data_IF_239626548215
#
_entry.id   IF_239626548215
#
_cell.length_a   1.000
_cell.length_b   1.000
_cell.length_c   1.000
_cell.angle_alpha   90.00
_cell.angle_beta   90.00
_cell.angle_gamma   90.00
#
_symmetry.space_group_name_H-M   'P 1'
#
loop_
_entity.id
_entity.type
_entity.pdbx_description
1 polymer ?
#
# COMPACT_ATOMS: atom_id res chain seq x y z
N UNK A 1 -15.91 20.13 5.84
CA UNK A 1 -15.84 20.22 4.36
C UNK A 1 -17.05 19.90 3.75
N UNK A 2 -17.35 20.35 3.11
CA UNK A 2 -19.00 20.40 2.30
C UNK A 2 -18.17 20.13 1.01
N UNK A 3 -18.87 18.95 0.40
CA UNK A 3 -18.90 18.93 -0.91
C UNK A 3 -19.76 19.72 -1.36
N UNK A 4 -19.82 20.92 -2.48
CA UNK A 4 -20.23 21.23 -3.45
C UNK A 4 -20.45 20.74 -4.33
N UNK A 5 -21.71 20.57 -5.07
CA UNK A 5 -21.29 19.70 -6.50
C UNK A 5 -21.95 20.90 -7.52
N UNK A 6 -21.52 20.69 -8.99
CA UNK A 6 -21.17 22.07 -9.83
C UNK A 6 -22.88 21.83 -10.51
N UNK A 7 -23.30 23.38 -10.35
CA UNK A 7 -24.77 23.93 -11.10
C UNK A 7 -24.59 23.06 -12.33
N UNK A 8 -25.22 22.75 -12.65
CA UNK A 8 -25.06 22.84 -14.43
C UNK A 8 -25.81 23.70 -14.86
N UNK A 9 -24.54 24.54 -15.78
CA UNK A 9 -25.88 26.13 -16.41
C UNK A 9 -26.48 25.19 -17.71
N UNK A 10 -27.90 24.97 -17.69
CA UNK A 10 -28.47 24.19 -18.95
C UNK A 10 -28.95 25.36 -19.90
N UNK A 11 -27.65 25.36 -20.73
CA UNK A 11 -27.57 26.49 -22.16
C UNK A 11 -28.52 26.17 -22.93
N UNK A 12 -29.70 26.84 -23.45
CA UNK A 12 -30.78 27.00 -24.45
C UNK A 12 -30.11 26.38 -25.62
N UNK A 13 -30.79 25.54 -26.07
CA UNK A 13 -30.28 25.01 -27.42
C UNK A 13 -30.89 26.52 -28.56
N UNK A 14 -29.50 26.37 -28.82
CA UNK A 14 -29.57 27.32 -30.02
C UNK A 14 -30.09 26.83 -31.29
N UNK A 15 -30.91 27.93 -32.13
CA UNK A 15 -31.94 27.86 -32.75
C UNK A 15 -31.62 27.98 -33.79
N UNK A 16 -30.68 27.60 -34.79
CA UNK A 16 -30.36 27.46 -35.87
C UNK A 16 -31.39 28.13 -36.95
N UNK A 17 -31.60 29.21 -37.13
CA UNK A 17 -32.46 30.15 -38.08
C UNK A 17 -31.45 29.90 -39.39
N UNK A 18 -31.42 28.96 -39.87
CA UNK A 18 -31.03 29.00 -41.70
C UNK A 18 -31.45 29.74 -42.59
N UNK A 19 -31.01 30.97 -42.44
CA UNK A 19 -31.85 32.06 -43.61
C UNK A 19 -30.88 31.15 -44.54
N UNK A 20 -31.79 30.76 -45.75
CA UNK A 20 -30.89 29.83 -47.17
C UNK A 20 -30.67 31.20 -48.04
N UNK A 21 -29.80 32.43 -47.55
CA UNK A 21 -29.78 33.49 -48.30
C UNK A 21 -28.40 33.31 -48.40
N UNK A 22 -27.51 32.94 -49.47
CA UNK A 22 -25.71 32.99 -49.03
C UNK A 22 -25.27 34.54 -49.46
N UNK A 23 -24.65 35.37 -48.23
CA UNK A 23 -24.26 36.09 -48.50
C UNK A 23 -22.78 36.39 -49.86
N UNK A 24 -23.02 37.20 -50.80
CA UNK A 24 -22.19 36.72 -51.96
C UNK A 24 -21.19 37.89 -51.09
N UNK A 25 -20.04 37.36 -50.51
CA UNK A 25 -18.83 37.94 -50.34
C UNK A 25 -17.75 38.23 -51.23
N UNK A 26 -17.86 38.43 -51.97
CA UNK A 26 -16.75 38.58 -53.59
C UNK A 26 -16.63 40.73 -53.56
N UNK A 27 -15.78 41.31 -53.39
CA UNK A 27 -16.14 42.67 -53.32
C UNK A 27 -15.62 42.78 -54.69
N UNK A 28 -16.32 43.94 -55.29
CA UNK A 28 -16.36 44.53 -56.67
C UNK A 28 -14.92 44.31 -57.11
N UNK A 29 -13.83 45.19 -56.57
CA UNK A 29 -12.42 44.87 -56.89
C UNK A 29 -12.04 43.56 -57.04
N UNK A 30 -12.53 42.26 -56.36
CA UNK A 30 -11.43 41.20 -56.67
C UNK A 30 -12.46 40.66 -58.13
N UNK A 31 -13.54 41.07 -58.32
CA UNK A 31 -14.26 40.61 -59.56
C UNK A 31 -13.70 41.31 -60.73
N UNK A 32 -13.67 42.52 -61.13
CA UNK A 32 -13.13 43.56 -61.96
C UNK A 32 -11.65 42.89 -62.31
N UNK A 33 -11.05 43.30 -61.36
CA UNK A 33 -9.72 43.41 -61.56
C UNK A 33 -8.60 41.93 -61.63
N UNK A 34 -8.80 41.11 -62.38
CA UNK A 34 -8.39 39.80 -62.47
C UNK A 34 -7.08 39.50 -63.74
N UNK A 35 -6.36 38.85 -63.39
CA UNK A 35 -4.93 38.99 -64.47
C UNK A 35 -5.68 38.43 -65.64
N UNK A 36 -6.26 38.97 -66.93
CA UNK A 36 -6.68 38.80 -67.85
C UNK A 36 -5.38 38.18 -68.71
N UNK A 37 -5.54 36.68 -69.40
CA UNK A 37 -4.11 36.37 -70.31
C UNK A 37 -4.17 37.08 -71.59
N UNK A 38 -3.26 37.58 -71.58
CA UNK A 38 -3.13 38.59 -72.92
C UNK A 38 -2.20 37.75 -73.78
N UNK A 39 -2.51 37.19 -74.90
CA UNK A 39 -1.93 36.92 -76.06
C UNK A 39 -0.78 36.93 -76.89
N UNK A 40 0.29 36.94 -77.22
CA UNK A 40 1.89 37.69 -77.03
C UNK A 40 1.64 37.81 -79.03
N UNK A 41 1.21 38.77 -79.42
CA UNK A 41 1.52 39.16 -80.91
C UNK A 41 2.58 38.53 -81.45
N UNK A 42 2.27 38.02 -82.76
CA UNK A 42 3.87 37.54 -83.55
C UNK A 42 4.42 39.03 -84.05
N UNK A 43 5.92 38.85 -83.69
CA UNK A 43 6.57 40.24 -84.79
C UNK A 43 6.27 39.48 -85.95
N UNK A 44 5.52 40.85 -86.57
CA UNK A 44 5.73 41.24 -87.89
C UNK A 44 7.11 40.90 -88.77
N UNK A 45 7.73 40.10 -88.95
CA UNK A 45 9.00 40.12 -89.80
C UNK A 45 8.92 39.54 -91.39
N UNK A 46 9.48 41.07 -92.05
CA UNK A 46 9.44 40.34 -93.44
C UNK A 46 9.86 39.53 -93.83
N UNK A 47 9.30 38.42 -94.69
CA UNK A 47 10.05 37.16 -94.85
C UNK A 47 10.93 37.34 -95.81
N UNK A 48 12.55 37.41 -95.79
CA UNK A 48 13.49 37.19 -96.84
C UNK A 48 13.55 36.22 -97.02
N UNK A 49 13.38 35.25 -98.08
CA UNK A 49 13.09 34.05 -98.07
C UNK A 49 15.03 34.12 -99.09
N UNK A 50 16.12 33.60 -97.95
CA UNK A 50 17.18 33.30 -98.48
C UNK A 50 17.43 32.09 -99.36
N UNK A 51 17.65 32.24 -100.58
CA UNK A 51 18.04 31.16 -101.59
C UNK A 51 19.96 30.64 -101.27
N UNK A 52 20.02 29.52 -100.83
CA UNK A 52 21.36 28.96 -100.45
C UNK A 52 21.62 29.04 -101.70
N UNK A 53 23.11 29.00 -102.02
CA UNK A 53 23.78 28.72 -103.48
C UNK A 53 23.63 26.94 -103.30
N UNK A 54 23.48 26.58 -104.22
CA UNK A 54 23.31 24.75 -104.63
C UNK A 54 24.25 23.62 -104.38
N UNK A 55 25.19 24.66 -104.79
CA UNK A 55 26.72 23.65 -104.82
C UNK A 55 27.58 24.09 -103.48
N UNK A 56 27.99 22.54 -102.92
CA UNK A 56 28.75 22.85 -102.17
C UNK A 56 30.10 22.92 -101.92
N UNK A 57 30.71 23.19 -100.91
CA UNK A 57 32.61 23.88 -101.03
C UNK A 57 33.05 22.19 -100.42
N UNK A 58 33.30 21.73 -101.78
CA UNK A 58 34.07 20.27 -101.16
C UNK A 58 34.90 19.96 -101.22
N UNK A 59 36.14 21.12 -100.67
CA UNK A 59 37.08 20.68 -100.59
C UNK A 59 38.04 20.60 -99.35
N UNK A 60 38.16 19.79 -98.55
CA UNK A 60 38.77 19.55 -97.33
C UNK A 60 39.79 20.50 -97.23
N UNK A 61 40.24 20.99 -95.90
CA UNK A 61 41.54 22.08 -96.10
C UNK A 61 42.58 20.86 -95.89
N UNK A 62 43.83 21.38 -96.05
CA UNK A 62 45.02 21.04 -95.85
C UNK A 62 45.20 19.96 -94.56
N UNK A 63 44.71 21.02 -93.39
CA UNK A 63 44.62 20.70 -92.02
C UNK A 63 43.53 19.91 -91.64
N UNK A 64 42.80 19.48 -92.19
CA UNK A 64 41.62 18.89 -91.93
C UNK A 64 42.15 17.30 -92.19
N UNK A 65 42.90 16.97 -93.06
CA UNK A 65 43.50 15.91 -94.04
C UNK A 65 44.99 15.83 -93.32
N UNK A 66 45.33 16.86 -92.64
CA UNK A 66 46.81 16.30 -91.96
C UNK A 66 46.92 16.15 -90.76
N UNK A 67 45.42 16.31 -89.95
CA UNK A 67 45.67 16.28 -88.30
C UNK A 67 44.39 15.82 -87.85
N UNK A 68 44.39 14.40 -88.29
CA UNK A 68 43.58 13.28 -88.36
C UNK A 68 43.82 13.10 -86.95
N UNK A 69 42.94 12.47 -85.88
CA UNK A 69 42.91 11.59 -84.70
C UNK A 69 43.53 10.08 -85.15
N UNK A 70 44.81 10.08 -84.26
CA UNK A 70 45.31 8.75 -84.55
C UNK A 70 44.98 8.05 -83.65
N UNK A 71 44.66 6.35 -83.65
CA UNK A 71 44.75 5.89 -82.85
C UNK A 71 46.56 5.30 -82.13
N UNK A 72 46.43 5.62 -80.79
CA UNK A 72 47.81 5.34 -80.05
C UNK A 72 47.56 3.85 -79.34
N UNK A 73 49.04 3.14 -79.66
CA UNK A 73 49.28 2.20 -79.06
C UNK A 73 49.46 2.33 -77.82
N UNK A 74 48.53 1.92 -77.07
CA UNK A 74 49.52 2.00 -75.85
C UNK A 74 50.44 0.55 -75.39
N UNK A 75 52.05 1.33 -74.90
CA UNK A 75 52.69 0.76 -74.49
C UNK A 75 52.89 -0.46 -73.94
N UNK A 76 53.00 -1.49 -74.16
CA UNK A 76 53.17 -3.03 -73.36
C UNK A 76 54.02 -2.34 -71.55
N UNK A 77 53.31 -2.49 -71.19
CA UNK A 77 53.85 -2.45 -69.61
C UNK A 77 54.94 -3.41 -69.29
N UNK A 78 56.36 -3.68 -69.09
CA UNK A 78 57.24 -4.45 -68.84
C UNK A 78 56.90 -4.21 -67.33
N UNK A 79 55.81 -4.67 -66.56
CA UNK A 79 55.67 -4.96 -65.44
C UNK A 79 56.27 -6.39 -64.64
N UNK A 80 56.71 -6.94 -63.87
CA UNK A 80 56.48 -8.18 -63.27
C UNK A 80 55.20 -8.98 -62.94
N UNK A 81 54.95 -10.06 -62.83
CA UNK A 81 53.23 -10.34 -62.23
C UNK A 81 53.72 -10.20 -60.83
N UNK A 82 52.73 -10.17 -59.85
CA UNK A 82 52.44 -10.41 -58.61
C UNK A 82 52.15 -11.44 -58.44
N UNK A 83 53.41 -12.11 -58.52
CA UNK A 83 53.17 -13.50 -57.91
C UNK A 83 53.55 -13.72 -56.28
N UNK A 84 52.74 -13.27 -55.91
CA UNK A 84 52.56 -13.59 -54.07
C UNK A 84 51.89 -15.10 -54.14
N UNK A 85 52.98 -16.05 -53.68
CA UNK A 85 52.63 -17.32 -52.98
C UNK A 85 52.06 -17.15 -51.93
N UNK A 86 50.81 -17.72 -51.99
CA UNK A 86 50.22 -18.09 -50.31
C UNK A 86 50.03 -19.38 -50.15
N UNK A 87 50.98 -19.97 -48.78
CA UNK A 87 51.16 -20.84 -47.88
C UNK A 87 49.71 -21.70 -47.77
N UNK A 88 49.26 -22.71 -48.56
CA UNK A 88 48.16 -24.00 -48.05
C UNK A 88 48.33 -24.14 -46.55
N UNK A 89 49.07 -24.24 -45.82
CA UNK A 89 49.39 -24.14 -44.51
C UNK A 89 48.49 -23.77 -43.41
N UNK A 90 47.58 -24.84 -42.64
CA UNK A 90 46.72 -23.95 -41.35
C UNK A 90 47.73 -23.20 -40.58
N UNK A 91 47.20 -21.87 -40.18
CA UNK A 91 48.30 -21.05 -38.77
C UNK A 91 47.76 -22.13 -37.61
N UNK A 92 48.58 -22.51 -36.81
CA UNK A 92 48.65 -23.36 -35.81
C UNK A 92 48.88 -22.23 -34.66
N UNK A 93 47.74 -21.76 -33.52
CA UNK A 93 47.87 -20.67 -32.80
C UNK A 93 47.81 -21.21 -31.48
N UNK A 94 48.56 -22.41 -31.36
CA UNK A 94 48.73 -23.24 -29.83
C UNK A 94 49.77 -22.40 -29.47
N UNK A 95 49.65 -21.80 -28.19
CA UNK A 95 50.44 -20.88 -27.87
C UNK A 95 50.57 -22.02 -26.20
N UNK A 96 51.72 -21.74 -25.39
CA UNK A 96 51.33 -21.87 -23.96
C UNK A 96 51.21 -22.10 -22.87
N UNK A 97 50.06 -20.68 -22.71
CA UNK A 97 49.32 -20.12 -22.07
C UNK A 97 48.12 -21.17 -22.48
N UNK A 98 47.48 -21.49 -23.64
CA UNK A 98 46.37 -21.60 -24.04
C UNK A 98 46.32 -23.29 -22.99
N UNK A 99 47.92 -23.76 -23.26
CA UNK A 99 47.88 -25.26 -22.86
C UNK A 99 47.50 -25.32 -21.27
N UNK A 100 48.51 -24.29 -20.85
CA UNK A 100 48.94 -24.47 -19.55
C UNK A 100 47.84 -23.87 -18.62
N UNK A 101 46.93 -23.10 -19.04
CA UNK A 101 46.14 -22.46 -18.35
C UNK A 101 44.88 -23.05 -18.73
N UNK A 102 44.33 -24.35 -18.31
CA UNK A 102 43.23 -24.92 -18.77
C UNK A 102 42.03 -24.72 -16.96
N UNK A 103 40.68 -24.62 -17.45
CA UNK A 103 40.03 -24.77 -15.96
C UNK A 103 39.95 -26.42 -15.61
N UNK A 104 40.71 -26.29 -14.09
CA UNK A 104 40.97 -27.74 -13.25
C UNK A 104 39.45 -27.80 -13.27
N UNK A 105 39.03 -29.37 -12.71
CA UNK A 105 38.00 -29.81 -12.01
C UNK A 105 38.44 -29.60 -10.42
N UNK A 106 37.82 -28.79 -9.24
CA UNK A 106 38.80 -28.82 -7.84
C UNK A 106 37.43 -29.67 -7.00
N UNK A 107 38.36 -30.16 -5.97
CA UNK A 107 38.20 -31.30 -5.10
C UNK A 107 37.18 -30.50 -4.29
N UNK A 108 35.83 -31.41 -3.85
CA UNK A 108 34.93 -31.01 -3.53
C UNK A 108 35.09 -29.93 -1.80
N UNK A 109 35.02 -29.55 -1.33
CA UNK A 109 35.77 -28.90 -0.18
C UNK A 109 34.60 -29.57 0.73
N UNK A 110 35.90 -30.50 2.19
CA UNK A 110 35.04 -30.86 3.04
C UNK A 110 34.36 -30.15 4.15
N UNK A 111 32.95 -30.53 4.32
CA UNK A 111 32.38 -30.05 5.41
C UNK A 111 31.99 -30.71 6.58
N UNK A 112 32.41 -30.44 7.62
CA UNK A 112 32.16 -30.59 8.75
C UNK A 112 30.62 -30.75 8.82
N UNK A 113 30.07 -31.78 9.78
CA UNK A 113 28.37 -31.76 9.87
C UNK A 113 28.00 -31.02 11.31
N UNK A 114 27.26 -31.09 11.14
CA UNK A 114 27.20 -29.83 12.91
C UNK A 114 26.89 -30.63 13.49
N UNK A 115 27.74 -30.62 14.87
CA UNK A 115 26.90 -31.40 16.19
C UNK A 115 25.26 -31.15 16.50
N UNK A 116 24.54 -32.20 16.52
CA UNK A 116 23.14 -32.13 17.04
C UNK A 116 23.16 -32.24 18.62
N UNK A 117 22.69 -30.61 19.11
CA UNK A 117 22.47 -30.63 20.15
C UNK A 117 21.82 -31.62 21.38
N UNK A 118 22.21 -31.72 22.32
CA UNK A 118 22.24 -32.81 23.51
C UNK A 118 21.86 -31.26 24.98
N UNK A 119 20.16 -31.70 24.69
CA UNK A 119 19.73 -31.39 25.90
C UNK A 119 20.03 -31.84 27.32
N UNK A 120 20.59 -31.29 28.46
CA UNK A 120 20.83 -31.91 29.49
C UNK A 120 18.79 -32.38 29.75
N UNK A 121 18.66 -33.73 30.81
CA UNK A 121 17.63 -34.23 31.43
C UNK A 121 17.99 -34.18 33.02
N UNK A 122 18.33 -32.88 33.24
CA UNK A 122 18.56 -32.62 34.88
C UNK A 122 17.39 -31.35 34.73
N UNK A 123 16.22 -31.62 35.76
CA UNK A 123 15.38 -30.65 35.96
C UNK A 123 16.39 -28.97 36.26
N UNK A 124 15.90 -27.92 36.66
CA UNK A 124 16.07 -26.53 36.64
C UNK A 124 15.35 -26.66 38.68
N UNK A 125 16.56 -26.78 39.64
CA UNK A 125 16.29 -26.46 41.10
C UNK A 125 15.88 -24.79 40.91
N UNK A 126 14.72 -24.54 40.74
CA UNK A 126 14.41 -23.11 40.62
C UNK A 126 13.85 -22.57 42.15
N UNK A 127 14.72 -22.70 43.50
CA UNK A 127 14.55 -22.96 44.86
C UNK A 127 15.63 -21.84 44.93
N UNK A 128 14.86 -20.48 45.49
CA UNK A 128 16.13 -19.60 46.22
C UNK A 128 16.11 -19.73 47.42
N UNK A 129 17.40 -19.22 47.97
CA UNK A 129 17.34 -19.38 49.24
C UNK A 129 16.29 -18.80 49.96
N UNK A 130 16.03 -17.34 49.79
CA UNK A 130 14.81 -16.68 50.43
C UNK A 130 13.83 -17.87 50.37
N UNK A 131 13.32 -18.38 48.88
CA UNK A 131 12.03 -19.54 49.63
C UNK A 131 12.13 -20.40 50.61
N UNK A 132 13.54 -20.62 50.82
CA UNK A 132 13.73 -22.15 51.23
C UNK A 132 14.03 -21.56 52.70
N UNK A 133 14.01 -20.22 53.28
CA UNK A 133 14.69 -19.85 54.47
C UNK A 133 13.14 -18.91 54.85
N UNK A 134 12.61 -17.84 54.44
CA UNK A 134 11.47 -17.13 54.73
C UNK A 134 9.96 -17.95 54.26
N UNK A 135 9.55 -19.25 55.00
CA UNK A 135 8.47 -19.66 54.46
C UNK A 135 7.24 -19.43 55.60
N UNK A 136 7.43 -18.34 56.50
CA UNK A 136 6.36 -17.54 56.98
C UNK A 136 5.40 -18.78 58.19
N UNK A 137 6.47 -19.16 59.03
CA UNK A 137 6.24 -19.88 59.85
C UNK A 137 5.32 -19.21 61.08
N UNK A 138 4.25 -19.88 61.24
CA UNK A 138 2.93 -19.15 62.18
C UNK A 138 3.75 -19.00 63.89
N UNK A 139 3.97 -18.24 64.41
CA UNK A 139 4.47 -17.90 66.06
C UNK A 139 3.14 -18.67 67.14
N UNK A 140 3.65 -18.95 68.11
CA UNK A 140 2.47 -19.32 68.91
C UNK A 140 1.90 -17.34 69.67
N UNK A 141 0.19 -17.57 69.79
CA UNK A 141 -0.28 -17.08 70.59
C UNK A 141 0.14 -16.57 71.96
N UNK A 142 0.53 -15.53 71.97
CA UNK A 142 0.71 -15.00 73.55
C UNK A 142 -0.61 -15.58 74.19
N UNK A 143 -0.69 -16.53 75.88
CA UNK A 143 -1.46 -16.52 76.37
C UNK A 143 -1.74 -15.35 77.47
N UNK A 144 -2.55 -14.92 77.75
CA UNK A 144 -3.46 -13.72 78.46
C UNK A 144 -2.86 -14.28 79.99
N UNK A 145 -2.49 -13.39 80.61
CA UNK A 145 -1.76 -13.18 81.98
C UNK A 145 -3.39 -13.25 83.07
N UNK A 146 -4.29 -12.62 82.46
CA UNK A 146 -5.86 -12.61 83.12
C UNK A 146 -6.12 -13.77 84.17
N UNK A 147 -6.59 -13.30 85.50
CA UNK A 147 -6.35 -14.59 86.35
C UNK A 147 -8.01 -14.96 85.98
N UNK A 148 -8.09 -16.57 86.45
CA UNK A 148 -9.15 -16.76 85.77
C UNK A 148 -10.40 -16.18 86.68
N UNK A 149 -11.88 -15.62 86.38
CA UNK A 149 -12.20 -15.23 87.30
C UNK A 149 -13.39 -16.46 88.69
N UNK A 150 -12.81 -16.14 89.84
CA UNK A 150 -13.29 -17.42 90.67
C UNK A 150 -15.15 -16.71 90.86
N UNK A 151 -15.84 -17.57 91.05
CA UNK A 151 -17.19 -17.14 91.83
C UNK A 151 -16.86 -16.96 92.91
N UNK A 152 -16.76 -16.18 93.81
CA UNK A 152 -17.54 -15.75 94.52
C UNK A 152 -18.65 -15.92 95.49
N UNK A 153 -19.60 -16.63 96.04
CA UNK A 153 -20.61 -17.00 96.04
C UNK A 153 -21.13 -16.48 97.59
N UNK A 154 -21.33 -15.30 98.15
CA UNK A 154 -21.82 -14.42 99.55
C UNK A 154 -23.65 -15.44 99.85
N UNK A 155 -23.47 -16.04 100.90
CA UNK A 155 -24.45 -16.71 101.38
C UNK A 155 -25.36 -15.98 102.52
N UNK A 156 -25.25 -14.87 101.83
CA UNK A 156 -26.29 -13.57 102.74
C UNK A 156 -27.73 -13.90 102.14
N UNK A 157 -29.23 -14.21 102.27
CA UNK A 157 -30.04 -14.37 101.57
C UNK A 157 -30.67 -12.71 101.93
N UNK A 158 -31.26 -11.86 101.20
CA UNK A 158 -31.51 -10.96 100.83
C UNK A 158 -33.30 -10.65 101.48
N UNK A 159 -33.36 -9.71 102.32
CA UNK A 159 -34.68 -9.61 103.31
C UNK A 159 -35.23 -8.89 102.52
N UNK A 160 -36.34 -9.59 101.52
CA UNK A 160 -37.46 -8.40 100.88
C UNK A 160 -38.72 -8.30 101.23
N UNK A 161 -38.81 -7.66 102.29
CA UNK A 161 -39.89 -7.32 103.23
C UNK A 161 -40.22 -6.19 102.49
N UNK A 162 -41.40 -5.13 102.13
CA UNK A 162 -41.59 -3.99 101.53
C UNK A 162 -42.74 -3.79 102.41
N UNK A 163 -42.72 -2.30 102.87
CA UNK A 163 -43.27 -1.31 103.83
C UNK A 163 -45.18 -2.09 103.93
N UNK A 164 -44.98 -2.34 102.72
CA UNK A 164 -47.13 -2.05 102.24
C UNK A 164 -47.24 -3.01 102.58
N UNK A 165 -46.26 -4.33 102.22
CA UNK A 165 -46.38 -5.31 102.65
C UNK A 165 -47.01 -5.80 104.03
N UNK A 166 -45.93 -5.01 105.23
CA UNK A 166 -46.83 -5.24 106.28
C UNK A 166 -47.62 -4.30 107.17
N UNK A 167 -47.83 -3.72 105.99
CA UNK A 167 -48.80 -2.67 107.09
C UNK A 167 -50.32 -3.05 106.54
N UNK A 168 -50.48 -3.18 105.45
CA UNK A 168 -52.05 -3.50 104.89
C UNK A 168 -52.29 -5.11 104.96
N UNK A 169 -52.75 -5.69 105.97
CA UNK A 169 -53.52 -6.91 105.93
C UNK A 169 -55.19 -6.61 106.03
N UNK A 170 -56.06 -8.24 105.57
CA UNK A 170 -57.12 -8.10 105.60
C UNK A 170 -57.57 -8.28 106.57
N UNK A 171 -58.96 -7.31 107.05
CA UNK A 171 -59.78 -7.24 108.36
C UNK A 171 -61.19 -7.66 107.80
N UNK A 172 -61.43 -8.54 108.43
CA UNK A 172 -62.82 -9.48 108.58
C UNK A 172 -63.52 -8.55 108.97
N UNK A 173 -65.15 -7.84 108.27
CA UNK A 173 -66.43 -7.54 108.54
C UNK A 173 -67.48 -7.80 108.79
N UNK A 174 -68.06 -7.81 109.46
CA UNK A 174 -69.27 -8.36 109.54
C UNK A 174 -70.71 -7.85 108.92
N UNK A 175 -71.48 -8.83 107.94
CA UNK A 175 -72.49 -8.13 106.90
C UNK A 175 -73.75 -7.98 108.33
N UNK A 176 -74.63 -6.99 107.81
CA UNK A 176 -75.91 -6.64 108.66
C UNK A 176 -77.21 -7.69 108.01
N UNK A 177 -77.73 -7.72 109.63
CA UNK A 177 -78.70 -8.67 109.35
C UNK A 177 -80.09 -8.48 108.77
N UNK A 178 -80.65 -9.51 107.82
CA UNK A 178 -81.95 -9.36 106.94
C UNK A 178 -83.12 -9.86 107.47
N UNK A 179 -84.43 -8.92 107.74
CA UNK A 179 -85.60 -9.39 108.74
C UNK A 179 -86.08 -10.52 107.67
N UNK A 180 -86.70 -11.43 107.86
CA UNK A 180 -87.49 -11.99 107.08
C UNK A 180 -89.08 -12.43 107.76
N UNK A 181 -89.84 -12.49 106.75
CA UNK A 181 -91.26 -12.64 106.84
C UNK A 181 -92.17 -14.12 107.37
N UNK A 182 -92.88 -14.01 108.29
CA UNK A 182 -93.43 -15.46 108.54
C UNK A 182 -94.42 -16.46 107.83
N UNK A 183 -94.63 -17.33 107.49
CA UNK A 183 -95.55 -17.88 106.70
C UNK A 183 -95.74 -18.76 107.23
N UNK A 184 -97.49 -19.49 106.77
CA UNK A 184 -98.53 -20.05 107.22
C UNK A 184 -98.97 -21.66 106.99
N UNK A 185 -99.19 -22.34 107.92
CA UNK A 185 -99.71 -23.41 107.15
C UNK A 185 -101.27 -23.91 108.26
N UNK A 186 -102.37 -24.31 107.67
CA UNK A 186 -103.57 -24.22 108.37
C UNK A 186 -104.32 -25.93 108.65
N UNK A 187 -104.73 -25.90 109.25
CA UNK A 187 -105.49 -27.28 110.26
C UNK A 187 -106.39 -27.82 108.75
N UNK A 188 -105.94 -29.37 109.24
CA UNK A 188 -107.31 -30.43 109.10
C UNK A 188 -107.75 -31.31 110.00
N UNK A 189 -109.46 -31.21 110.19
CA UNK A 189 -109.83 -32.25 111.38
C UNK A 189 -109.98 -33.57 110.57
#
# INVERSE_FOLDING_TARGET
PHKIEPVILVRPAEKKYASKCKLNTIPTYQADFKPWEIEKREPCRAERIYHPPTEKFGNATTSQDAFIPREFALRKLIKPADATTLSDQPFISDTSHRSDYVAHQLEPKWKRSREAYRPSSQPFENVTTHQSDFRGLPGDFPESFKPKPTKMENKSDFEGMSEFRNRFQPWAVSLPEVRKAKEYAPLTG
#
